data_IF_307643061815
#
_entry.id   IF_307643061815
#
_cell.length_a   1.000
_cell.length_b   1.000
_cell.length_c   1.000
_cell.angle_alpha   90.00
_cell.angle_beta   90.00
_cell.angle_gamma   90.00
#
_symmetry.space_group_name_H-M   'P 1'
#
loop_
_entity.id
_entity.type
_entity.pdbx_description
1 polymer ?
#
# COMPACT_ATOMS: atom_id res chain seq x y z
N UNK A 1 54.77 3.50 27.06
CA UNK A 1 54.63 4.40 26.51
C UNK A 1 52.68 4.74 26.22
N UNK A 2 52.27 5.98 27.05
CA UNK A 2 51.04 6.16 26.73
C UNK A 2 51.05 7.47 25.71
N UNK A 3 50.26 7.60 24.52
CA UNK A 3 50.19 8.50 23.67
C UNK A 3 48.44 8.89 23.76
N UNK A 4 48.37 10.19 25.04
CA UNK A 4 47.44 10.69 24.62
C UNK A 4 46.98 11.66 23.39
N UNK A 5 46.08 10.94 22.82
CA UNK A 5 45.53 11.49 21.96
C UNK A 5 44.63 12.46 22.16
N UNK A 6 45.32 13.96 21.96
CA UNK A 6 44.22 15.39 22.24
C UNK A 6 42.96 15.28 21.45
N UNK A 7 41.90 14.48 21.73
CA UNK A 7 40.82 14.90 20.96
C UNK A 7 40.83 16.30 21.07
N UNK A 8 40.91 17.26 20.50
CA UNK A 8 40.15 18.91 20.39
C UNK A 8 38.65 18.42 19.87
N UNK A 9 37.94 18.38 20.50
CA UNK A 9 36.49 19.30 20.64
C UNK A 9 36.72 20.52 20.53
N UNK A 10 36.40 21.00 19.56
CA UNK A 10 36.17 22.17 18.83
C UNK A 10 34.82 22.02 19.48
N UNK A 11 34.83 23.55 20.38
CA UNK A 11 33.51 23.24 21.04
C UNK A 11 32.33 24.31 20.05
N UNK A 12 31.07 23.44 19.53
CA UNK A 12 30.76 23.97 18.55
C UNK A 12 30.14 25.21 18.71
N UNK A 13 30.17 26.26 18.04
CA UNK A 13 29.87 27.89 18.20
C UNK A 13 28.03 27.60 18.77
N UNK A 14 27.73 28.49 19.79
CA UNK A 14 26.35 28.72 19.55
C UNK A 14 25.78 28.65 18.69
N UNK A 15 25.15 28.02 18.11
CA UNK A 15 24.66 28.25 16.62
C UNK A 15 23.34 29.00 16.63
N UNK A 16 23.42 30.46 15.81
CA UNK A 16 22.49 31.34 15.72
C UNK A 16 21.12 30.75 15.43
N UNK A 17 19.79 31.26 16.25
CA UNK A 17 18.78 31.16 16.20
C UNK A 17 17.95 30.35 14.53
N UNK A 18 19.41 31.15 13.62
CA UNK A 18 18.75 31.01 12.10
C UNK A 18 19.13 29.74 11.76
N UNK A 19 20.60 29.05 12.21
CA UNK A 19 21.17 28.30 11.98
C UNK A 19 20.59 26.65 12.15
N UNK A 20 20.31 26.39 13.38
CA UNK A 20 19.22 25.55 14.33
C UNK A 20 17.80 25.44 13.46
N UNK A 21 17.28 26.45 13.12
CA UNK A 21 16.08 26.31 12.00
C UNK A 21 16.56 25.83 10.99
N UNK A 22 17.10 26.20 10.44
CA UNK A 22 17.79 25.63 9.23
C UNK A 22 18.21 24.31 9.18
N UNK A 23 18.72 23.74 10.09
CA UNK A 23 19.21 22.31 10.67
C UNK A 23 17.89 21.66 11.02
N UNK A 24 16.70 22.05 11.80
CA UNK A 24 15.92 21.51 11.90
C UNK A 24 15.29 21.08 10.46
N UNK A 25 15.16 21.93 9.33
CA UNK A 25 13.99 22.14 8.36
C UNK A 25 14.85 21.27 7.48
N UNK A 26 16.08 20.57 7.50
CA UNK A 26 16.81 20.34 6.57
C UNK A 26 16.97 18.77 7.60
N UNK A 27 17.01 18.35 8.73
CA UNK A 27 15.95 17.37 9.80
C UNK A 27 15.31 17.04 8.95
N UNK A 28 13.85 17.58 8.59
CA UNK A 28 12.94 17.30 8.52
C UNK A 28 12.73 16.23 6.87
N UNK A 29 13.19 17.49 6.38
CA UNK A 29 13.19 17.07 5.16
C UNK A 29 13.80 15.58 4.51
N UNK A 30 15.16 15.23 5.61
CA UNK A 30 15.54 14.17 4.83
C UNK A 30 14.55 12.78 5.91
N UNK A 31 14.55 12.88 7.10
CA UNK A 31 13.25 12.01 7.65
C UNK A 31 12.19 11.80 6.54
N UNK A 32 11.62 12.92 5.97
CA UNK A 32 10.86 12.96 5.25
C UNK A 32 10.65 12.31 3.95
N UNK A 33 11.94 12.25 3.13
CA UNK A 33 12.56 11.64 1.89
C UNK A 33 12.89 9.90 2.39
N UNK A 34 13.51 9.67 3.61
CA UNK A 34 13.63 8.57 3.66
C UNK A 34 12.07 7.83 4.02
N UNK A 35 10.88 8.27 5.03
CA UNK A 35 9.38 8.23 5.08
C UNK A 35 9.02 7.14 3.52
N UNK A 36 9.43 8.68 2.50
CA UNK A 36 8.79 8.39 1.09
C UNK A 36 9.49 7.18 0.60
N UNK A 37 10.61 6.61 0.30
CA UNK A 37 11.57 6.12 0.20
C UNK A 37 11.21 4.27 0.55
N UNK A 38 11.00 4.39 1.84
CA UNK A 38 9.85 2.92 2.42
C UNK A 38 8.26 3.16 1.64
N UNK A 39 8.03 4.02 1.47
CA UNK A 39 6.61 3.57 1.07
C UNK A 39 6.11 3.24 -0.27
N UNK A 40 7.69 3.94 -0.71
CA UNK A 40 7.49 3.55 -2.33
C UNK A 40 8.37 2.05 -2.11
N UNK A 41 9.37 1.30 -1.91
CA UNK A 41 9.62 0.08 -1.26
C UNK A 41 8.67 -0.78 -1.26
N UNK A 42 7.75 -0.36 -0.57
CA UNK A 42 6.42 -1.56 -0.41
C UNK A 42 5.51 -1.73 -1.50
N UNK A 43 5.34 -0.15 -1.88
CA UNK A 43 4.85 -0.39 -3.53
C UNK A 43 5.28 -1.03 -4.38
N UNK A 44 6.57 -0.83 -4.55
CA UNK A 44 7.39 -1.48 -5.66
C UNK A 44 6.84 -3.19 -5.48
N UNK A 45 7.22 -3.44 -4.28
CA UNK A 45 7.31 -5.32 -3.91
C UNK A 45 5.22 -5.13 -4.15
N UNK A 46 4.38 -4.97 -3.76
CA UNK A 46 3.43 -4.72 -4.39
C UNK A 46 3.01 -4.82 -5.80
N UNK A 47 3.57 -3.67 -6.36
CA UNK A 47 3.50 -3.89 -8.02
C UNK A 47 3.82 -4.85 -8.76
N UNK A 48 5.03 -5.44 -7.94
CA UNK A 48 5.87 -6.80 -8.83
C UNK A 48 5.21 -8.10 -8.07
N UNK A 49 3.98 -8.27 -7.65
CA UNK A 49 2.85 -9.35 -7.38
C UNK A 49 1.67 -9.09 -8.01
N UNK A 50 1.25 -7.73 -7.82
CA UNK A 50 0.23 -7.63 -8.44
C UNK A 50 -0.29 -7.36 -10.08
N UNK A 51 0.79 -6.90 -10.91
CA UNK A 51 1.69 -7.21 -12.14
C UNK A 51 1.60 -8.08 -12.82
N UNK A 52 2.26 -8.95 -11.84
CA UNK A 52 3.49 -9.96 -12.33
C UNK A 52 2.38 -11.59 -12.86
N UNK A 53 2.54 -11.76 -14.18
CA UNK A 53 1.79 -13.16 -14.81
C UNK A 53 2.31 -14.26 -13.98
N UNK A 54 3.84 -14.25 -13.67
CA UNK A 54 4.71 -15.46 -12.90
C UNK A 54 3.79 -15.75 -11.56
N UNK A 55 3.22 -14.90 -10.61
CA UNK A 55 2.52 -15.32 -9.46
C UNK A 55 1.17 -16.26 -9.75
N UNK A 56 0.47 -15.14 -10.68
CA UNK A 56 -0.99 -15.55 -12.01
C UNK A 56 -0.84 -16.94 -12.40
N UNK A 57 0.07 -17.49 -13.08
CA UNK A 57 0.17 -18.57 -13.51
C UNK A 57 1.15 -19.37 -12.41
N UNK A 58 1.63 -18.87 -11.77
CA UNK A 58 2.15 -19.73 -10.96
C UNK A 58 1.11 -20.52 -9.70
N UNK A 59 -0.34 -19.43 -9.17
CA UNK A 59 -1.17 -20.26 -8.45
C UNK A 59 -1.65 -20.77 -9.19
N UNK A 60 -2.79 -20.71 -10.66
CA UNK A 60 -3.41 -21.16 -10.97
C UNK A 60 -2.55 -22.54 -11.57
N UNK A 61 -1.21 -22.90 -11.57
CA UNK A 61 -0.96 -24.04 -12.15
C UNK A 61 -1.05 -24.92 -10.81
N UNK A 62 -0.30 -24.46 -9.58
CA UNK A 62 -0.81 -25.07 -7.95
C UNK A 62 -2.45 -25.61 -7.90
N UNK A 63 -3.08 -24.71 -8.46
CA UNK A 63 -4.51 -25.15 -7.89
C UNK A 63 -5.29 -26.38 -8.56
N UNK A 64 -4.74 -26.18 -10.10
CA UNK A 64 -5.21 -27.01 -10.79
C UNK A 64 -4.48 -28.20 -10.44
N UNK A 65 -3.13 -28.25 -10.14
CA UNK A 65 -2.55 -29.82 -10.24
C UNK A 65 -3.15 -30.34 -8.37
N UNK A 66 -3.35 -28.85 -7.55
CA UNK A 66 -4.19 -29.70 -6.53
C UNK A 66 -5.60 -30.37 -6.29
N UNK A 67 -6.43 -29.40 -7.72
CA UNK A 67 -7.47 -29.77 -8.12
C UNK A 67 -7.90 -31.03 -8.59
N UNK A 68 -6.84 -31.32 -9.61
CA UNK A 68 -6.52 -32.89 -9.96
C UNK A 68 -6.31 -33.85 -8.93
N UNK A 69 -5.41 -34.01 -8.14
CA UNK A 69 -5.27 -34.63 -6.77
C UNK A 69 -6.35 -35.28 -6.57
N UNK A 70 -6.96 -34.32 -6.03
CA UNK A 70 -8.32 -33.93 -5.26
C UNK A 70 -9.23 -34.93 -6.40
N UNK A 71 -9.54 -34.51 -7.33
CA UNK A 71 -10.39 -35.25 -8.23
C UNK A 71 -10.28 -36.81 -8.40
N UNK A 72 -8.72 -36.97 -8.72
CA UNK A 72 -7.99 -38.52 -9.07
C UNK A 72 -7.99 -39.38 -7.54
N UNK A 73 -8.00 -38.45 -6.41
CA UNK A 73 -8.40 -39.30 -4.81
C UNK A 73 -9.51 -39.77 -4.72
N UNK A 74 -10.73 -38.97 -5.06
CA UNK A 74 -12.12 -39.19 -4.94
C UNK A 74 -12.93 -39.94 -5.69
N UNK A 75 -11.68 -39.76 -7.24
CA UNK A 75 -12.54 -40.62 -8.17
C UNK A 75 -12.84 -42.33 -7.71
N UNK A 76 -12.43 -42.82 -6.97
CA UNK A 76 -12.49 -44.30 -6.52
C UNK A 76 -13.45 -43.92 -6.08
N UNK A 77 -14.67 -43.32 -5.25
CA UNK A 77 -15.96 -43.43 -4.90
C UNK A 77 -16.76 -42.86 -5.60
N UNK A 78 -16.37 -41.38 -6.82
CA UNK A 78 -17.35 -40.94 -7.51
C UNK A 78 -16.81 -41.06 -9.05
N UNK A 79 -17.15 -41.87 -9.84
CA UNK A 79 -16.55 -42.20 -10.64
C UNK A 79 -16.57 -40.35 -12.14
N UNK A 80 -18.09 -39.69 -11.67
CA UNK A 80 -18.02 -38.63 -11.94
C UNK A 80 -16.74 -37.58 -11.86
N UNK A 81 -15.97 -37.87 -10.55
CA UNK A 81 -15.32 -36.62 -10.76
C UNK A 81 -13.65 -37.10 -11.18
N UNK A 82 -13.49 -38.76 -11.83
CA UNK A 82 -12.60 -39.08 -12.46
C UNK A 82 -12.81 -38.40 -13.66
N UNK A 83 -13.71 -39.17 -14.42
CA UNK A 83 -14.47 -38.45 -16.19
C UNK A 83 -14.05 -37.58 -16.42
N UNK A 84 -14.83 -36.68 -15.26
CA UNK A 84 -14.00 -34.77 -15.31
C UNK A 84 -13.30 -34.36 -14.69
N UNK A 85 -12.23 -34.97 -14.25
CA UNK A 85 -11.18 -34.24 -13.73
C UNK A 85 -10.30 -33.37 -14.31
N UNK A 86 -10.22 -33.35 -15.95
CA UNK A 86 -9.63 -32.26 -16.23
C UNK A 86 -10.08 -31.19 -16.52
N UNK A 87 -11.68 -30.95 -16.45
CA UNK A 87 -12.16 -30.16 -16.77
C UNK A 87 -12.44 -28.96 -15.34
N UNK A 88 -12.82 -30.34 -14.25
CA UNK A 88 -12.76 -29.60 -12.96
C UNK A 88 -11.64 -29.02 -12.35
N UNK A 89 -10.56 -29.58 -13.29
CA UNK A 89 -9.26 -29.16 -13.16
C UNK A 89 -9.09 -27.97 -13.14
N UNK A 90 -8.95 -27.68 -14.64
CA UNK A 90 -8.85 -26.67 -15.33
C UNK A 90 -9.52 -25.60 -14.70
N UNK A 91 -11.00 -25.35 -14.55
CA UNK A 91 -11.77 -24.52 -13.80
C UNK A 91 -11.28 -24.47 -12.29
N UNK A 92 -10.92 -24.98 -11.86
CA UNK A 92 -10.50 -24.96 -10.05
C UNK A 92 -8.98 -24.23 -10.16
N UNK A 93 -8.05 -24.76 -11.48
CA UNK A 93 -6.77 -24.04 -11.90
C UNK A 93 -7.08 -22.49 -11.93
N UNK A 94 -8.30 -22.22 -12.73
CA UNK A 94 -8.67 -21.08 -13.27
C UNK A 94 -9.18 -20.15 -11.89
N UNK A 95 -10.21 -20.16 -11.36
CA UNK A 95 -11.12 -19.58 -10.12
C UNK A 95 -9.92 -20.12 -8.67
N UNK A 96 -9.83 -20.81 -8.60
CA UNK A 96 -8.92 -20.98 -7.39
C UNK A 96 -7.19 -20.17 -7.60
N UNK A 97 -7.07 -20.23 -8.68
CA UNK A 97 -5.63 -19.52 -9.13
C UNK A 97 -5.74 -18.19 -8.95
N UNK A 98 -7.02 -17.34 -9.57
CA UNK A 98 -7.53 -16.11 -9.12
C UNK A 98 -7.96 -15.64 -7.97
N UNK A 99 -8.64 -16.48 -7.10
CA UNK A 99 -8.80 -16.30 -5.50
C UNK A 99 -7.42 -16.33 -4.64
N UNK A 100 -6.42 -16.78 -4.95
CA UNK A 100 -5.40 -17.41 -4.38
C UNK A 100 -4.64 -15.97 -4.60
N UNK A 101 -4.29 -15.62 -5.78
CA UNK A 101 -3.72 -14.22 -6.40
C UNK A 101 -4.32 -13.22 -5.97
N UNK A 102 -5.61 -12.60 -5.36
CA UNK A 102 -6.19 -11.47 -4.83
C UNK A 102 -6.43 -11.46 -3.62
N UNK A 103 -6.12 -12.92 -2.86
CA UNK A 103 -6.04 -12.50 -1.27
C UNK A 103 -4.15 -12.25 -1.07
N UNK A 104 -3.65 -13.33 -2.05
CA UNK A 104 -1.96 -12.51 -1.94
C UNK A 104 -1.69 -11.09 -2.39
N UNK A 105 -2.47 -10.45 -3.22
CA UNK A 105 -2.53 -9.36 -3.30
C UNK A 105 -3.43 -8.19 -2.39
N UNK A 106 -4.45 -8.50 -1.60
CA UNK A 106 -4.79 -8.13 -0.66
C UNK A 106 -3.84 -8.23 0.45
N UNK A 107 -3.01 -8.87 0.61
CA UNK A 107 -2.28 -8.95 1.87
C UNK A 107 -1.04 -7.86 1.80
N UNK A 108 -0.78 -8.17 0.56
CA UNK A 108 0.28 -7.32 -0.07
C UNK A 108 0.35 -5.82 -0.05
N UNK A 109 -1.42 -5.59 -0.17
CA UNK A 109 -1.86 -4.11 -0.10
C UNK A 109 -2.09 -3.69 0.94
N UNK A 110 -2.42 -4.43 2.05
CA UNK A 110 -2.48 -3.95 3.75
C UNK A 110 -1.14 -4.00 4.55
N UNK A 111 0.01 -4.49 4.09
CA UNK A 111 0.85 -4.07 4.16
C UNK A 111 1.73 -2.85 3.93
N UNK A 112 1.91 -2.71 2.45
CA UNK A 112 1.79 -0.96 2.50
C UNK A 112 0.91 0.00 2.89
N UNK A 113 -0.44 -0.42 3.16
CA UNK A 113 -1.54 0.78 4.45
C UNK A 113 -0.40 0.37 5.77
N UNK A 114 -0.17 -0.70 6.14
CA UNK A 114 0.60 -0.54 7.79
C UNK A 114 1.69 0.25 7.31
N UNK A 115 2.83 0.33 6.58
CA UNK A 115 4.21 0.99 6.10
C UNK A 115 3.82 2.81 6.42
N UNK A 116 2.27 3.30 5.71
CA UNK A 116 1.94 4.58 5.61
C UNK A 116 1.25 4.52 7.11
N UNK A 117 0.23 3.94 7.84
CA UNK A 117 0.05 4.39 9.18
C UNK A 117 1.02 4.64 10.24
N UNK A 118 1.97 3.54 10.26
CA UNK A 118 3.18 3.68 10.68
C UNK A 118 3.99 5.18 10.52
N UNK A 119 4.12 5.42 9.30
CA UNK A 119 4.74 6.76 8.95
C UNK A 119 4.00 7.49 9.24
N UNK A 120 2.73 7.76 9.40
CA UNK A 120 2.07 8.61 9.71
C UNK A 120 2.16 9.20 11.43
N UNK A 121 2.20 7.87 12.21
CA UNK A 121 2.39 7.57 13.58
C UNK A 121 3.47 8.35 13.87
N UNK A 122 4.92 8.04 13.01
CA UNK A 122 6.21 8.04 13.43
C UNK A 122 5.76 9.83 12.91
N UNK A 123 5.39 10.29 11.78
CA UNK A 123 5.55 11.88 11.49
C UNK A 123 4.61 12.69 12.95
N UNK A 124 3.70 12.50 13.41
CA UNK A 124 3.05 13.22 13.97
C UNK A 124 3.53 13.03 15.98
N UNK A 125 4.81 12.16 15.88
CA UNK A 125 5.56 12.04 17.06
C UNK A 125 6.66 13.35 17.20
N UNK A 126 7.26 13.13 15.48
CA UNK A 126 7.66 14.16 15.18
C UNK A 126 7.65 15.44 15.47
N UNK A 127 6.52 15.70 14.54
CA UNK A 127 5.61 17.00 14.76
C UNK A 127 5.53 17.35 16.12
N UNK A 128 5.31 16.61 17.33
CA UNK A 128 5.01 16.86 18.60
C UNK A 128 6.45 17.32 19.51
N UNK A 129 7.76 16.72 19.10
CA UNK A 129 8.84 17.00 19.24
C UNK A 129 9.66 17.93 19.24
N UNK A 130 9.34 18.65 18.09
CA UNK A 130 9.45 20.05 17.39
C UNK A 130 8.26 21.10 17.79
N UNK A 131 7.31 20.61 18.38
CA UNK A 131 6.34 21.41 19.10
C UNK A 131 5.49 22.48 17.99
N UNK A 132 5.15 21.27 16.95
CA UNK A 132 4.24 21.31 15.62
C UNK A 132 5.02 23.22 14.80
N UNK A 133 5.82 23.18 15.51
CA UNK A 133 7.01 24.61 14.44
C UNK A 133 7.29 24.48 13.02
N UNK A 134 7.46 22.75 12.73
CA UNK A 134 7.92 22.48 11.38
C UNK A 134 6.93 22.02 10.32
N UNK A 135 6.07 22.84 9.49
CA UNK A 135 4.96 22.76 8.51
C UNK A 135 4.58 21.19 7.70
N UNK A 136 6.36 21.32 7.16
CA UNK A 136 6.43 20.00 6.56
C UNK A 136 5.57 18.85 7.12
N UNK A 137 6.20 18.64 8.45
CA UNK A 137 5.12 17.25 8.97
C UNK A 137 3.87 17.14 8.54
N UNK A 138 3.63 18.23 8.92
CA UNK A 138 1.87 17.98 8.94
C UNK A 138 1.27 18.49 7.52
N UNK A 139 1.98 18.47 6.47
CA UNK A 139 1.46 18.70 5.39
C UNK A 139 1.67 17.13 4.89
N UNK A 140 3.22 16.39 5.12
CA UNK A 140 3.37 14.82 5.00
C UNK A 140 2.41 14.02 5.32
N UNK A 141 1.69 14.43 6.77
CA UNK A 141 0.34 13.69 7.52
C UNK A 141 -1.06 13.35 6.52
N UNK A 142 -1.31 14.78 6.23
CA UNK A 142 -2.03 15.11 4.79
C UNK A 142 -1.79 14.23 3.74
N UNK A 143 -0.62 14.09 3.22
CA UNK A 143 -0.55 13.94 2.26
C UNK A 143 -0.27 12.15 2.38
N UNK A 144 -0.24 11.75 3.26
CA UNK A 144 0.25 10.10 3.26
C UNK A 144 -1.34 9.55 3.96
N UNK A 145 -2.17 10.15 4.56
CA UNK A 145 -3.57 10.37 4.70
C UNK A 145 -4.28 10.01 2.56
N UNK A 146 -4.06 10.67 2.18
CA UNK A 146 -4.65 10.85 0.78
C UNK A 146 -4.20 9.89 0.41
N UNK A 147 -3.18 9.25 0.30
CA UNK A 147 -2.43 7.87 -0.07
C UNK A 147 -3.59 6.96 0.23
N UNK A 148 -2.68 6.55 1.93
CA UNK A 148 -3.81 5.80 2.29
C UNK A 148 -5.35 5.58 1.71
N UNK A 149 -5.82 6.62 1.49
CA UNK A 149 -7.43 6.88 0.88
C UNK A 149 -7.37 6.26 -0.15
N UNK A 150 -6.76 6.89 -0.82
CA UNK A 150 -6.49 6.18 -2.45
C UNK A 150 -6.39 4.37 -2.36
N UNK A 151 -5.47 3.91 -1.78
CA UNK A 151 -5.09 2.61 -1.55
C UNK A 151 -6.18 1.77 -1.37
N UNK A 152 -7.38 2.73 -0.21
CA UNK A 152 -7.97 2.07 0.47
C UNK A 152 -9.59 2.98 0.24
N UNK A 153 -10.23 2.64 -0.33
CA UNK A 153 -11.08 4.13 -1.19
C UNK A 153 -12.57 3.45 -0.67
N UNK A 154 -12.62 2.24 -0.16
CA UNK A 154 -13.89 1.38 0.43
C UNK A 154 -13.42 1.61 2.42
N UNK A 155 -12.43 2.17 2.97
CA UNK A 155 -12.65 2.32 3.94
C UNK A 155 -13.26 3.45 4.74
N UNK A 156 -13.89 3.73 5.97
CA UNK A 156 -14.78 4.40 6.17
C UNK A 156 -14.12 5.60 6.68
N UNK A 157 -12.85 5.80 6.71
CA UNK A 157 -11.84 6.71 6.29
C UNK A 157 -12.06 7.74 4.71
N UNK A 158 -11.69 6.89 4.03
CA UNK A 158 -11.60 7.49 2.40
C UNK A 158 -13.21 7.43 2.39
N UNK A 159 -14.21 7.26 2.66
CA UNK A 159 -15.81 7.64 2.84
C UNK A 159 -16.27 8.15 2.82
N UNK A 160 -16.10 9.07 4.47
CA UNK A 160 -15.66 9.88 5.46
C UNK A 160 -14.89 11.01 5.23
N UNK A 161 -13.96 11.11 4.29
CA UNK A 161 -12.89 12.10 3.74
C UNK A 161 -14.03 12.42 1.95
N UNK A 162 -14.29 11.62 1.65
CA UNK A 162 -15.06 11.87 0.31
C UNK A 162 -16.21 12.58 0.76
N UNK A 163 -17.13 12.15 1.42
CA UNK A 163 -18.37 12.98 2.10
C UNK A 163 -18.13 13.94 2.41
N UNK A 164 -16.80 14.77 3.11
CA UNK A 164 -16.74 15.92 3.59
C UNK A 164 -16.51 16.65 2.44
N UNK A 165 -15.05 16.17 1.42
CA UNK A 165 -15.20 16.86 0.08
C UNK A 165 -16.67 17.21 -0.80
N UNK A 166 -17.36 16.44 -0.91
CA UNK A 166 -18.59 16.10 -1.75
C UNK A 166 -19.41 17.06 -0.96
N UNK A 167 -19.53 17.12 0.54
CA UNK A 167 -20.52 18.31 1.22
C UNK A 167 -20.17 19.34 1.19
N UNK A 168 -18.96 19.68 0.86
CA UNK A 168 -18.28 21.42 0.60
C UNK A 168 -18.32 21.65 -1.14
N UNK A 169 -18.53 20.44 -1.75
CA UNK A 169 -18.76 20.99 -3.43
C UNK A 169 -20.09 21.22 -3.80
N UNK A 170 -20.16 22.38 -4.56
CA UNK A 170 -21.17 22.61 -5.48
C UNK A 170 -22.17 21.42 -6.41
N UNK A 171 -23.23 21.68 -6.27
CA UNK A 171 -24.30 20.88 -6.53
C UNK A 171 -23.63 20.00 -8.02
N UNK A 172 -23.25 20.85 -8.96
CA UNK A 172 -22.82 20.70 -10.14
C UNK A 172 -21.27 19.47 -10.19
N UNK A 173 -20.57 19.95 -9.11
CA UNK A 173 -19.14 19.47 -8.97
C UNK A 173 -19.64 17.90 -8.33
N UNK A 174 -20.54 17.66 -7.57
CA UNK A 174 -20.96 16.67 -6.85
C UNK A 174 -21.29 15.67 -8.08
N UNK A 175 -22.38 15.95 -8.99
CA UNK A 175 -22.66 15.31 -10.48
C UNK A 175 -21.65 14.95 -11.03
N UNK A 176 -20.99 15.60 -11.20
CA UNK A 176 -19.70 15.27 -12.03
C UNK A 176 -18.77 14.35 -11.37
N UNK A 177 -18.53 13.96 -10.25
CA UNK A 177 -17.53 14.00 -9.25
C UNK A 177 -18.64 11.84 -9.58
N UNK A 178 -20.03 12.05 -9.37
CA UNK A 178 -20.55 11.22 -9.11
C UNK A 178 -20.58 10.48 -10.88
N UNK A 179 -20.78 11.11 -11.58
CA UNK A 179 -20.53 10.54 -13.49
C UNK A 179 -19.13 9.95 -13.43
N UNK A 180 -18.07 10.46 -13.02
CA UNK A 180 -16.73 9.91 -13.10
C UNK A 180 -16.50 9.02 -12.27
N UNK A 181 -16.54 8.81 -11.12
CA UNK A 181 -16.58 7.89 -10.30
C UNK A 181 -17.70 6.38 -11.09
N UNK A 182 -18.76 6.46 -11.40
CA UNK A 182 -19.35 5.56 -12.59
C UNK A 182 -18.90 5.38 -13.41
N UNK A 183 -18.35 6.00 -14.09
CA UNK A 183 -17.58 6.06 -15.39
C UNK A 183 -16.67 5.32 -15.24
N UNK A 184 -15.15 5.35 -13.79
CA UNK A 184 -14.39 4.80 -13.40
C UNK A 184 -14.91 2.97 -13.49
N UNK A 185 -15.83 2.76 -12.62
CA UNK A 185 -16.64 1.58 -12.35
C UNK A 185 -16.86 0.92 -13.38
N UNK A 186 -17.37 1.19 -14.48
CA UNK A 186 -17.75 1.13 -15.43
C UNK A 186 -16.20 0.52 -16.51
N UNK A 187 -15.50 1.00 -16.74
CA UNK A 187 -14.27 1.18 -17.17
C UNK A 187 -13.36 -0.25 -16.70
N UNK A 188 -13.48 -0.18 -15.40
CA UNK A 188 -12.83 -1.38 -14.64
C UNK A 188 -13.51 -2.83 -14.45
N UNK A 189 -14.86 -2.81 -14.58
CA UNK A 189 -15.61 -4.08 -15.14
C UNK A 189 -15.77 -3.97 -16.52
N UNK A 190 -15.56 -3.07 -17.74
CA UNK A 190 -15.29 -3.25 -19.04
C UNK A 190 -13.25 -4.29 -19.10
N UNK A 191 -12.85 -3.43 -17.93
CA UNK A 191 -11.27 -4.59 -18.47
C UNK A 191 -11.02 -5.89 -17.41
N UNK A 192 -12.16 -6.01 -17.33
CA UNK A 192 -12.64 -7.45 -16.69
C UNK A 192 -12.56 -8.74 -17.70
N UNK A 193 -13.31 -8.15 -18.74
CA UNK A 193 -13.68 -9.36 -19.92
C UNK A 193 -12.23 -9.38 -20.69
#
# INVERSE_FOLDING_TARGET
>A
MWTQQFGLHKPSAPKTAEEQRAQELVTASVFIEDNRARILKAMDEYHAVADSKYWHYGYMGGTMLATMGICLSLGTRVSVLQRYARWIALAGGYFGGQAIHGVHNAYNLRSVVSVIDRTIAETNKMDEQHGSRIHDYAREVAALRRRRNELMPHSIEAIEAQQNDLQQMSLDERVDALVAAYEKRKQAMAQKK
#
